data_IF_503653634324
#
_entry.id   IF_503653634324
#
_cell.length_a   1.000
_cell.length_b   1.000
_cell.length_c   1.000
_cell.angle_alpha   90.00
_cell.angle_beta   90.00
_cell.angle_gamma   90.00
#
_symmetry.space_group_name_H-M   'P 1'
#
loop_
_entity.id
_entity.type
_entity.pdbx_description
1 polymer ?
#
# COMPACT_ATOMS: atom_id res chain seq x y z
N UNK A 1 28.72 2.83 -5.75
CA UNK A 1 28.37 2.00 -6.93
C UNK A 1 27.03 1.73 -7.12
N UNK A 2 26.79 1.90 -8.06
CA UNK A 2 24.97 2.02 -7.93
C UNK A 2 24.77 0.30 -8.29
N UNK A 3 23.38 0.65 -7.93
CA UNK A 3 22.53 -1.29 -8.27
C UNK A 3 21.78 -1.08 -9.02
N UNK A 4 21.68 -1.73 -10.18
CA UNK A 4 20.61 -2.03 -11.61
C UNK A 4 19.40 -2.17 -10.63
N UNK A 5 18.57 -1.48 -11.71
CA UNK A 5 17.09 -2.03 -11.06
C UNK A 5 16.56 -2.81 -12.17
N UNK A 6 16.67 -2.84 -13.35
CA UNK A 6 16.34 -3.57 -14.88
C UNK A 6 15.73 -4.74 -14.56
N UNK A 7 16.40 -5.51 -13.34
CA UNK A 7 15.38 -6.99 -12.82
C UNK A 7 14.08 -6.96 -12.09
N UNK A 8 14.02 -5.72 -11.64
CA UNK A 8 12.91 -5.23 -10.41
C UNK A 8 11.77 -4.65 -12.08
N UNK A 9 11.89 -3.53 -12.79
CA UNK A 9 11.16 -3.19 -13.39
C UNK A 9 10.64 -4.32 -14.61
N UNK A 10 11.80 -5.34 -14.90
CA UNK A 10 11.23 -6.80 -15.26
C UNK A 10 9.80 -7.53 -15.00
N UNK A 11 10.43 -7.18 -13.41
CA UNK A 11 9.42 -8.28 -12.73
C UNK A 11 7.77 -7.88 -12.68
N UNK A 12 8.07 -5.93 -13.05
CA UNK A 12 6.31 -5.78 -12.79
C UNK A 12 6.11 -5.76 -14.42
N UNK A 13 6.68 -6.68 -15.17
CA UNK A 13 6.24 -6.11 -16.49
C UNK A 13 6.24 -4.92 -17.00
N UNK A 14 7.21 -3.77 -16.84
CA UNK A 14 7.57 -2.65 -17.15
C UNK A 14 8.58 -3.26 -18.06
N UNK A 15 8.28 -3.03 -19.32
CA UNK A 15 8.95 -3.03 -20.78
C UNK A 15 9.67 -2.00 -21.42
N UNK A 16 10.79 -1.53 -22.27
CA UNK A 16 10.81 -0.98 -22.98
C UNK A 16 10.34 0.65 -22.41
N UNK A 17 9.61 1.11 -23.40
CA UNK A 17 8.65 2.65 -23.16
C UNK A 17 8.21 2.69 -21.71
N UNK A 18 7.59 1.50 -21.14
CA UNK A 18 6.80 1.53 -19.75
C UNK A 18 7.74 1.96 -18.76
N UNK A 19 9.16 1.56 -18.66
CA UNK A 19 10.32 1.93 -17.73
C UNK A 19 10.46 3.60 -17.68
N UNK A 20 9.80 4.09 -18.63
CA UNK A 20 10.22 5.34 -18.88
C UNK A 20 8.83 6.72 -18.55
N UNK A 21 7.92 5.57 -18.29
CA UNK A 21 6.30 6.33 -17.90
C UNK A 21 6.78 6.67 -16.70
N UNK A 22 6.06 8.00 -15.88
CA UNK A 22 5.66 8.48 -14.83
C UNK A 22 4.75 7.29 -13.70
N UNK A 23 5.04 6.74 -12.72
CA UNK A 23 4.50 5.85 -12.49
C UNK A 23 4.02 6.89 -10.74
N UNK A 24 2.65 6.42 -10.41
CA UNK A 24 2.45 7.18 -9.09
C UNK A 24 2.99 6.13 -7.99
N UNK A 25 3.73 6.93 -6.95
CA UNK A 25 4.42 6.01 -6.21
C UNK A 25 3.42 5.22 -5.17
N UNK A 26 2.56 5.67 -4.54
CA UNK A 26 1.66 4.85 -3.88
C UNK A 26 0.99 3.56 -4.85
N UNK A 27 0.94 3.56 -6.02
CA UNK A 27 0.45 2.75 -6.69
C UNK A 27 1.52 1.45 -6.62
N UNK A 28 3.00 2.54 -7.30
CA UNK A 28 3.74 1.09 -6.87
C UNK A 28 4.24 0.42 -6.02
N UNK A 29 4.03 1.25 -4.85
CA UNK A 29 4.29 0.57 -3.21
C UNK A 29 3.01 -0.47 -3.03
N UNK A 30 2.01 0.01 -3.38
CA UNK A 30 0.66 -0.88 -3.00
C UNK A 30 0.81 -2.39 -4.27
N UNK A 31 1.89 -2.34 -5.51
CA UNK A 31 1.66 -3.59 -6.13
C UNK A 31 2.88 -4.16 -5.38
N UNK A 32 3.57 -3.77 -5.23
CA UNK A 32 5.28 -4.44 -4.11
C UNK A 32 4.53 -4.65 -3.01
N UNK A 33 4.02 -4.03 -2.37
CA UNK A 33 2.90 -4.87 -1.06
C UNK A 33 2.77 -6.20 -1.58
N UNK A 34 1.46 -5.95 -2.33
CA UNK A 34 0.64 -6.96 -2.62
C UNK A 34 1.56 -8.94 -2.75
N UNK A 35 2.79 -8.28 -3.84
CA UNK A 35 3.70 -9.31 -4.44
C UNK A 35 4.66 -9.51 -3.46
N UNK A 36 4.87 -8.98 -2.18
CA UNK A 36 5.68 -9.60 -1.28
C UNK A 36 4.60 -10.31 0.00
N UNK A 37 3.42 -9.98 -0.20
CA UNK A 37 2.58 -10.81 0.82
C UNK A 37 1.80 -12.07 0.19
N UNK A 38 1.82 -11.91 -0.99
CA UNK A 38 1.92 -13.07 -2.03
C UNK A 38 2.46 -14.56 -2.41
N UNK A 39 4.40 -13.90 -2.41
CA UNK A 39 5.35 -14.53 -1.89
C UNK A 39 5.94 -15.22 -0.99
N UNK A 40 5.25 -14.45 0.35
CA UNK A 40 5.46 -14.87 1.57
C UNK A 40 4.94 -15.60 2.39
N UNK A 41 3.39 -16.27 1.71
CA UNK A 41 2.18 -17.07 1.90
C UNK A 41 3.15 -18.61 2.33
N UNK A 42 3.00 -18.95 3.35
CA UNK A 42 3.56 -20.21 3.99
C UNK A 42 4.95 -20.33 4.84
N UNK A 43 5.82 -18.90 4.66
CA UNK A 43 6.63 -18.55 5.36
C UNK A 43 6.78 -17.89 6.36
N UNK A 44 7.71 -17.96 8.07
CA UNK A 44 7.36 -17.33 8.67
C UNK A 44 7.35 -15.57 8.95
N UNK A 45 7.38 -15.34 7.77
CA UNK A 45 7.84 -13.59 7.36
C UNK A 45 5.70 -13.65 6.60
N UNK A 46 5.21 -14.19 6.97
CA UNK A 46 4.06 -14.02 5.83
C UNK A 46 3.33 -12.62 6.19
N UNK A 47 3.30 -12.22 7.54
CA UNK A 47 2.51 -11.18 8.37
C UNK A 47 3.12 -9.81 8.10
N UNK A 48 4.63 -9.97 7.75
CA UNK A 48 5.27 -9.05 7.72
C UNK A 48 4.86 -7.57 7.36
N UNK A 49 4.16 -7.64 6.36
CA UNK A 49 3.92 -6.09 5.56
C UNK A 49 2.55 -5.50 6.64
N UNK A 50 1.65 -6.51 6.77
CA UNK A 50 0.74 -6.13 7.88
C UNK A 50 1.75 -5.84 8.98
N UNK A 51 2.41 -6.42 9.68
CA UNK A 51 2.97 -5.97 10.97
C UNK A 51 3.83 -4.86 11.20
N UNK A 52 4.47 -4.40 10.27
CA UNK A 52 5.22 -3.07 10.24
C UNK A 52 4.33 -2.04 9.49
N UNK A 53 3.44 -2.00 8.18
CA UNK A 53 2.88 -0.88 7.72
C UNK A 53 1.40 -0.94 8.31
N UNK A 54 0.46 -1.98 8.62
CA UNK A 54 -1.23 -1.97 9.00
C UNK A 54 -1.23 -1.06 10.10
N UNK A 55 -2.46 -0.08 9.81
CA UNK A 55 -2.83 1.11 11.15
C UNK A 55 -4.64 0.69 10.31
N UNK A 56 -5.18 1.11 11.38
CA UNK A 56 -6.79 1.59 11.48
C UNK A 56 -6.82 3.08 11.63
N UNK A 57 -8.20 3.02 10.86
CA UNK A 57 -8.65 4.75 11.16
C UNK A 57 -9.97 4.17 10.74
N UNK A 58 -10.88 4.91 12.26
CA UNK A 58 -11.99 5.16 12.55
C UNK A 58 -12.43 6.36 11.94
N UNK A 59 -13.55 6.57 11.01
CA UNK A 59 -14.04 7.39 10.29
C UNK A 59 -15.73 7.73 11.28
N UNK A 60 -15.49 8.75 12.43
CA UNK A 60 -16.70 9.14 12.85
C UNK A 60 -17.79 9.93 12.80
N UNK A 61 -18.81 10.30 12.37
CA UNK A 61 -19.84 10.94 11.61
C UNK A 61 -20.84 10.93 13.49
N UNK A 62 -21.36 12.24 13.49
CA UNK A 62 -21.99 12.47 14.68
C UNK A 62 -23.17 13.42 14.57
N UNK A 63 -24.46 13.20 14.50
CA UNK A 63 -25.47 13.81 14.03
C UNK A 63 -25.42 15.22 15.30
N UNK A 64 -25.15 16.72 14.78
CA UNK A 64 -25.71 17.69 15.38
C UNK A 64 -26.73 17.63 16.17
N UNK A 65 -27.88 17.15 15.74
CA UNK A 65 -29.38 17.43 16.22
C UNK A 65 -29.71 16.32 16.80
N UNK A 66 -29.58 15.13 16.57
CA UNK A 66 -30.10 13.69 17.25
C UNK A 66 -29.19 13.15 18.22
N UNK A 67 -27.63 13.88 17.88
CA UNK A 67 -26.52 13.30 18.79
C UNK A 67 -26.13 11.68 18.53
N UNK A 68 -27.05 11.16 17.46
CA UNK A 68 -27.16 9.67 16.89
C UNK A 68 -24.83 9.57 16.27
N UNK A 69 -24.39 8.42 16.58
CA UNK A 69 -22.98 8.67 16.05
C UNK A 69 -23.29 6.88 15.08
N UNK A 70 -22.24 6.86 13.68
CA UNK A 70 -21.74 6.44 12.77
C UNK A 70 -20.62 5.96 12.85
N UNK A 71 -19.80 5.36 13.05
CA UNK A 71 -18.67 5.02 13.27
C UNK A 71 -18.08 3.38 11.95
N UNK A 72 -16.97 4.23 11.40
CA UNK A 72 -16.54 2.60 10.23
C UNK A 72 -14.84 2.65 10.36
N UNK A 73 -14.69 1.32 10.67
CA UNK A 73 -13.35 1.39 10.94
C UNK A 73 -12.65 0.57 9.28
N UNK A 74 -11.55 1.55 8.88
CA UNK A 74 -10.93 1.15 8.55
C UNK A 74 -9.88 0.48 8.02
N UNK A 75 -8.92 0.01 7.22
CA UNK A 75 -7.32 -0.57 6.91
C UNK A 75 -6.62 0.28 6.28
N UNK A 76 -5.45 0.84 6.99
CA UNK A 76 -4.76 1.25 5.77
C UNK A 76 -3.16 1.03 5.69
N UNK A 77 -2.24 1.07 4.57
CA UNK A 77 -1.20 0.63 4.40
C UNK A 77 0.12 2.05 4.36
N UNK A 78 -0.81 2.96 4.03
CA UNK A 78 -0.15 4.08 3.52
C UNK A 78 -1.24 5.60 4.25
N UNK A 79 -0.77 6.69 3.91
CA UNK A 79 -1.51 7.81 4.63
C UNK A 79 -1.49 9.00 3.66
N UNK A 80 -2.35 9.47 2.75
CA UNK A 80 -1.69 10.37 1.69
C UNK A 80 -2.14 11.94 2.89
N UNK A 81 -0.78 12.46 3.13
CA UNK A 81 -1.00 13.79 3.16
C UNK A 81 -1.57 15.05 2.51
N UNK A 82 -2.32 16.02 2.80
CA UNK A 82 -2.36 17.14 2.15
C UNK A 82 -1.54 17.87 2.28
N UNK A 83 -0.98 18.57 1.25
CA UNK A 83 0.13 19.52 1.53
C UNK A 83 -0.44 21.10 1.48
#
# INVERSE_FOLDING_TARGET
>A
QSVSTTDLTNSFGWTNQEEFQQHDVQELNRILFSAIEESLVGTPAQNIINELYHGTIVNKITCSKCKKISEREEDFLDLTVAV
#
